data_IF_428484720822
#
_entry.id   IF_428484720822
#
_cell.length_a   1.000
_cell.length_b   1.000
_cell.length_c   1.000
_cell.angle_alpha   90.00
_cell.angle_beta   90.00
_cell.angle_gamma   90.00
#
_symmetry.space_group_name_H-M   'P 1'
#
loop_
_entity.id
_entity.type
_entity.pdbx_description
1 polymer ?
#
# COMPACT_ATOMS: atom_id res chain seq x y z
N UNK A 1 8.49 3.85 -12.59
CA UNK A 1 7.62 3.16 -11.21
C UNK A 1 6.94 1.86 -12.03
N UNK A 2 7.51 1.48 -13.42
CA UNK A 2 7.10 0.67 -13.80
C UNK A 2 6.75 -1.40 -13.33
N UNK A 3 8.41 -1.55 -12.27
CA UNK A 3 8.31 -2.63 -11.90
C UNK A 3 7.77 -2.51 -10.55
N UNK A 4 7.10 -1.87 -9.79
CA UNK A 4 6.48 -1.82 -8.87
C UNK A 4 4.53 -2.93 -8.94
N UNK A 5 4.26 -2.07 -9.69
CA UNK A 5 2.60 -2.51 -10.59
C UNK A 5 3.03 -3.47 -10.92
N UNK A 6 3.90 -4.53 -11.60
CA UNK A 6 4.08 -6.11 -11.83
C UNK A 6 4.39 -6.70 -10.81
N UNK A 7 4.91 -5.79 -9.67
CA UNK A 7 5.28 -7.08 -8.31
C UNK A 7 3.80 -6.70 -7.43
N UNK A 8 2.51 -5.63 -7.52
CA UNK A 8 1.49 -6.07 -7.13
C UNK A 8 0.72 -7.18 -8.00
N UNK A 9 0.54 -7.14 -9.31
CA UNK A 9 0.26 -8.20 -10.19
C UNK A 9 0.29 -9.87 -9.75
N UNK A 10 1.87 -9.68 -8.90
CA UNK A 10 2.39 -11.15 -8.88
C UNK A 10 1.80 -11.28 -7.30
N UNK A 11 1.71 -10.27 -6.58
CA UNK A 11 0.90 -10.46 -5.18
C UNK A 11 -0.71 -10.87 -5.40
N UNK A 12 -1.04 -10.20 -6.05
CA UNK A 12 -2.74 -10.77 -6.74
C UNK A 12 -2.87 -11.74 -7.12
N UNK A 13 -1.65 -12.51 -7.83
CA UNK A 13 -2.27 -13.36 -8.47
C UNK A 13 -2.56 -14.70 -7.96
N UNK A 14 -2.33 -14.78 -6.88
CA UNK A 14 -2.61 -15.95 -5.90
C UNK A 14 -4.04 -15.81 -5.32
N UNK A 15 -4.77 -15.16 -5.63
CA UNK A 15 -6.09 -14.54 -5.66
C UNK A 15 -6.69 -14.74 -4.09
N UNK A 16 -5.87 -14.66 -3.07
CA UNK A 16 -5.97 -14.86 -1.95
C UNK A 16 -5.92 -13.36 -1.34
N UNK A 17 -5.22 -12.81 -1.81
CA UNK A 17 -5.58 -10.83 -1.28
C UNK A 17 -6.57 -10.25 -2.24
N UNK A 18 -6.59 -9.57 -1.01
CA UNK A 18 -7.90 -8.73 -1.94
C UNK A 18 -7.82 -7.26 -2.05
N UNK A 19 -6.30 -6.82 -1.36
CA UNK A 19 -5.67 -5.68 -1.83
C UNK A 19 -3.84 -5.84 -1.65
N UNK A 20 -3.42 -4.68 -2.38
CA UNK A 20 -1.77 -4.82 -1.91
C UNK A 20 -1.49 -3.84 -2.34
N UNK A 21 -0.70 -3.32 -1.77
CA UNK A 21 0.03 -1.94 -1.94
C UNK A 21 1.55 -1.50 -1.56
N UNK A 22 2.54 -0.86 -2.11
CA UNK A 22 3.99 -0.98 -1.81
C UNK A 22 4.20 0.52 -1.72
N UNK A 23 4.48 0.49 -0.04
CA UNK A 23 4.71 2.34 0.31
C UNK A 23 6.19 2.41 0.96
N UNK A 24 7.21 3.31 0.16
CA UNK A 24 8.09 3.77 1.08
C UNK A 24 7.68 3.98 2.34
N UNK A 25 8.60 3.49 3.15
CA UNK A 25 8.39 4.23 4.81
C UNK A 25 9.71 5.03 5.38
N UNK A 26 11.00 5.23 4.59
CA UNK A 26 12.34 6.05 5.41
C UNK A 26 12.02 7.37 5.13
N UNK A 27 12.09 8.42 4.19
CA UNK A 27 12.61 9.57 4.60
C UNK A 27 10.82 10.32 4.14
N UNK A 28 9.95 9.92 3.33
CA UNK A 28 8.59 10.51 2.49
C UNK A 28 8.09 9.81 2.63
N UNK A 29 7.36 8.70 3.32
CA UNK A 29 6.17 8.08 3.13
C UNK A 29 5.28 7.67 2.07
N UNK A 30 5.11 7.51 1.32
CA UNK A 30 4.64 6.99 0.43
C UNK A 30 4.19 6.03 -0.67
N UNK A 31 3.25 5.96 -1.21
CA UNK A 31 2.51 4.90 -2.13
C UNK A 31 3.77 4.61 -3.27
N UNK A 32 4.21 3.55 -3.66
CA UNK A 32 4.65 3.43 -4.89
C UNK A 32 4.06 2.36 -5.66
N UNK A 33 3.16 1.86 -5.82
CA UNK A 33 2.40 0.91 -6.37
C UNK A 33 1.12 0.52 -5.31
N UNK A 34 -0.12 0.72 -6.17
CA UNK A 34 -1.26 -0.19 -5.23
C UNK A 34 -2.40 -0.87 -5.97
N UNK A 35 -2.78 -1.49 -5.85
CA UNK A 35 -4.45 -1.79 -6.39
C UNK A 35 -5.29 -0.78 -6.50
N UNK A 36 -5.10 -0.23 -7.84
CA UNK A 36 -6.48 1.17 -8.49
C UNK A 36 -8.01 0.22 -7.83
N UNK A 37 -8.76 1.17 -7.09
CA UNK A 37 -10.23 1.01 -6.59
C UNK A 37 -10.35 0.33 -5.63
N UNK A 38 -9.07 0.34 -4.82
CA UNK A 38 -9.15 -0.48 -3.20
C UNK A 38 -8.68 0.60 -2.19
N UNK A 39 -8.65 0.28 -1.21
CA UNK A 39 -8.19 0.86 0.24
C UNK A 39 -6.62 1.31 0.02
N UNK A 40 -6.00 0.57 -0.03
CA UNK A 40 -4.44 0.87 -0.13
C UNK A 40 -3.95 1.89 -1.29
N UNK A 41 -4.76 2.00 -1.96
CA UNK A 41 -4.29 3.02 -3.06
C UNK A 41 -4.63 4.86 -2.17
N UNK A 42 -5.55 4.96 -1.27
CA UNK A 42 -5.77 6.15 -0.62
C UNK A 42 -5.24 6.01 1.24
N UNK A 43 -4.20 5.54 1.11
CA UNK A 43 -3.10 5.00 2.26
C UNK A 43 -2.88 6.22 2.53
N UNK A 44 -3.17 7.49 3.41
CA UNK A 44 -1.77 8.46 3.63
C UNK A 44 -1.35 8.11 4.68
N UNK A 45 0.10 8.38 4.62
CA UNK A 45 1.17 7.64 5.71
C UNK A 45 0.80 9.17 6.97
N UNK A 46 0.21 9.09 7.96
CA UNK A 46 0.07 10.25 8.89
C UNK A 46 1.42 9.66 9.70
N UNK A 47 2.10 10.31 9.94
CA UNK A 47 3.38 10.17 10.55
C UNK A 47 3.01 10.42 11.96
N UNK A 48 2.23 9.36 12.08
CA UNK A 48 1.56 9.08 14.09
C UNK A 48 0.52 7.93 14.34
N UNK A 49 0.72 6.99 13.37
CA UNK A 49 -0.12 5.89 14.10
C UNK A 49 0.33 4.83 15.30
N UNK A 50 1.11 6.06 16.16
CA UNK A 50 1.46 5.85 17.65
C UNK A 50 0.57 5.99 18.44
N UNK A 51 -0.59 6.86 18.09
CA UNK A 51 -1.86 7.33 19.06
C UNK A 51 -3.42 7.00 18.44
N UNK A 52 -3.40 6.56 17.44
CA UNK A 52 -5.14 5.79 17.11
C UNK A 52 -4.82 4.88 17.38
N UNK A 53 -5.00 4.02 19.33
CA UNK A 53 -5.64 3.38 19.63
C UNK A 53 -7.12 3.10 19.15
N UNK A 54 -7.46 2.43 18.57
CA UNK A 54 -8.47 1.94 18.16
C UNK A 54 -9.04 1.67 19.65
N UNK A 55 -10.62 2.45 19.98
CA UNK A 55 -11.31 1.83 20.75
C UNK A 55 -11.68 0.29 21.05
#
# INVERSE_FOLDING_TARGET
>A
MAGWNAYIDNLMADGTCQDAAIVGYKDSPSVWAAVPGKTFVNITVLRGLGSLGCP
#
